data_IF_865776968192
#
_entry.id   IF_865776968192
#
_cell.length_a   1.000
_cell.length_b   1.000
_cell.length_c   1.000
_cell.angle_alpha   90.00
_cell.angle_beta   90.00
_cell.angle_gamma   90.00
#
_symmetry.space_group_name_H-M   'P 1'
#
loop_
_entity.id
_entity.type
_entity.pdbx_description
1 polymer ?
#
# COMPACT_ATOMS: atom_id res chain seq x y z
N UNK A 1 -1.30 12.43 22.66
CA UNK A 1 -1.36 11.96 22.33
C UNK A 1 -2.32 12.11 21.07
N UNK A 2 -2.22 11.59 19.58
CA UNK A 2 -2.76 12.15 18.68
C UNK A 2 -3.86 10.62 18.39
N UNK A 3 -4.77 10.97 19.11
CA UNK A 3 -6.15 10.37 18.34
C UNK A 3 -6.05 9.11 17.12
N UNK A 4 -5.74 10.27 15.96
CA UNK A 4 -6.07 10.32 14.75
C UNK A 4 -4.83 10.31 14.03
N UNK A 5 -4.69 9.67 13.09
CA UNK A 5 -3.35 9.98 12.31
C UNK A 5 -4.24 9.68 10.77
N UNK A 6 -3.76 10.52 9.77
CA UNK A 6 -4.07 10.63 8.31
C UNK A 6 -3.09 10.89 7.70
N UNK A 7 -2.67 9.83 6.65
CA UNK A 7 -1.31 9.77 5.40
C UNK A 7 -1.92 9.48 4.58
N UNK A 8 -1.64 10.61 3.89
CA UNK A 8 -2.26 10.31 2.03
C UNK A 8 -0.90 10.82 1.33
N UNK A 9 -1.31 9.44 0.31
CA UNK A 9 0.17 10.03 -1.20
C UNK A 9 -0.67 10.33 -2.09
N UNK A 10 -0.15 10.65 -3.32
CA UNK A 10 -0.39 10.66 -4.69
C UNK A 10 1.10 10.83 -5.77
N UNK A 11 1.26 9.87 -6.37
CA UNK A 11 1.85 10.12 -7.15
C UNK A 11 1.87 10.28 -8.62
N UNK A 12 1.82 10.84 -9.58
CA UNK A 12 1.88 11.33 -10.93
C UNK A 12 2.57 11.20 -11.47
N UNK A 13 2.37 10.87 -12.72
CA UNK A 13 3.41 10.17 -14.22
C UNK A 13 2.82 10.50 -15.55
N UNK A 14 3.34 10.59 -16.24
CA UNK A 14 3.47 10.74 -17.71
C UNK A 14 4.17 9.14 -18.47
N UNK A 15 3.23 8.38 -18.64
CA UNK A 15 3.88 7.00 -19.92
C UNK A 15 3.69 7.59 -21.38
N UNK A 16 5.07 7.14 -21.17
CA UNK A 16 4.98 6.96 -22.97
C UNK A 16 5.59 5.99 -23.36
N UNK A 17 4.34 5.42 -24.60
CA UNK A 17 4.53 3.98 -25.24
C UNK A 17 4.75 4.27 -26.07
N UNK A 18 6.19 4.18 -27.02
CA UNK A 18 6.23 3.66 -28.29
C UNK A 18 6.12 2.35 -28.87
N UNK A 19 4.48 2.07 -29.68
CA UNK A 19 4.94 0.43 -30.19
C UNK A 19 4.79 0.74 -31.42
N UNK A 20 6.21 1.29 -32.40
CA UNK A 20 5.80 1.44 -33.65
C UNK A 20 6.65 -0.17 -34.44
N UNK A 21 7.27 -1.30 -33.64
CA UNK A 21 7.66 -2.35 -33.53
C UNK A 21 6.31 -3.30 -33.90
N UNK A 22 4.85 -2.91 -33.44
CA UNK A 22 3.85 -3.47 -33.24
C UNK A 22 2.95 -3.50 -33.97
N UNK A 23 2.68 -1.82 -34.53
CA UNK A 23 2.02 -1.05 -35.68
C UNK A 23 2.78 0.33 -36.28
N UNK A 24 3.00 0.52 -36.97
CA UNK A 24 3.42 1.74 -37.56
C UNK A 24 2.51 2.95 -37.66
N UNK A 25 3.22 4.02 -36.66
CA UNK A 25 2.42 5.01 -36.18
C UNK A 25 1.64 4.83 -34.73
N UNK A 26 2.09 3.94 -33.97
CA UNK A 26 1.13 3.58 -32.78
C UNK A 26 2.53 4.32 -31.38
N UNK A 27 2.34 5.68 -31.46
CA UNK A 27 3.22 6.47 -30.53
C UNK A 27 2.01 7.06 -29.38
N UNK A 28 1.93 6.96 -28.03
CA UNK A 28 1.01 7.37 -27.24
C UNK A 28 1.31 7.91 -26.06
N UNK A 29 0.91 8.93 -25.59
CA UNK A 29 1.24 9.20 -24.07
C UNK A 29 0.33 9.71 -23.42
N UNK A 30 0.20 9.15 -22.28
CA UNK A 30 -0.60 9.42 -21.04
C UNK A 30 -0.32 9.28 -19.61
N UNK A 31 -1.52 10.15 -19.29
CA UNK A 31 -1.34 11.20 -17.66
C UNK A 31 -1.94 10.09 -16.72
N UNK A 32 -1.25 9.61 -16.04
CA UNK A 32 -1.55 8.68 -14.67
C UNK A 32 -1.47 8.94 -13.57
N UNK A 33 -2.17 8.37 -12.30
CA UNK A 33 -1.84 8.71 -11.11
C UNK A 33 -2.14 7.85 -9.90
N UNK A 34 -1.94 7.31 -9.28
CA UNK A 34 -2.04 6.86 -8.53
C UNK A 34 -1.95 7.77 -6.64
N UNK A 35 -3.15 6.90 -6.31
CA UNK A 35 -3.66 7.61 -4.77
C UNK A 35 -3.66 6.60 -3.88
N UNK A 36 -2.93 6.94 -1.95
CA UNK A 36 -3.56 6.27 -1.18
C UNK A 36 -3.66 7.02 0.36
N UNK A 37 -4.48 6.69 0.58
CA UNK A 37 -4.69 6.99 1.89
C UNK A 37 -4.84 6.29 3.19
N UNK A 38 -4.22 6.55 4.25
CA UNK A 38 -4.37 5.68 5.32
C UNK A 38 -4.92 6.66 6.86
N UNK A 39 -5.57 6.57 7.16
CA UNK A 39 -6.46 6.62 7.97
C UNK A 39 -5.97 5.50 9.23
N UNK A 40 -5.45 6.09 10.25
CA UNK A 40 -5.45 4.93 11.66
C UNK A 40 -6.24 5.97 12.85
N UNK A 41 -7.15 5.30 13.55
CA UNK A 41 -7.88 5.85 15.10
C UNK A 41 -7.40 5.09 16.02
N UNK A 42 -7.41 5.22 17.12
CA UNK A 42 -6.33 4.76 18.20
C UNK A 42 -8.03 5.30 19.82
N UNK A 43 -9.01 4.58 19.53
CA UNK A 43 -10.14 5.17 20.82
C UNK A 43 -9.46 4.66 21.59
N UNK A 44 -8.77 3.60 21.92
CA UNK A 44 -8.15 3.40 23.25
C UNK A 44 -6.60 3.12 23.09
N UNK A 45 -5.65 3.06 24.36
CA UNK A 45 -4.61 3.39 23.88
C UNK A 45 -3.73 1.56 23.67
N UNK A 46 -4.71 0.47 23.58
CA UNK A 46 -4.36 -0.85 23.67
C UNK A 46 -5.00 -0.93 21.85
N UNK A 47 -5.56 -0.35 21.32
CA UNK A 47 -6.45 -0.63 20.44
C UNK A 47 -6.45 0.51 18.93
N UNK A 48 -6.27 -0.03 17.91
CA UNK A 48 -6.10 1.03 16.53
C UNK A 48 -6.61 0.12 16.00
N UNK A 49 -7.74 0.88 15.06
CA UNK A 49 -7.97 0.72 14.00
C UNK A 49 -7.49 1.57 12.81
N UNK A 50 -7.62 0.70 11.78
CA UNK A 50 -6.67 1.51 10.25
C UNK A 50 -7.85 1.13 9.11
N UNK A 51 -8.05 2.16 8.06
CA UNK A 51 -8.65 2.09 7.37
C UNK A 51 -7.64 2.44 6.21
N UNK A 52 -7.73 1.64 4.96
CA UNK A 52 -6.01 1.60 4.07
C UNK A 52 -6.94 1.84 2.47
N UNK A 53 -7.12 3.42 2.03
CA UNK A 53 -7.87 2.81 0.62
C UNK A 53 -6.28 3.35 -0.47
N UNK A 54 -6.28 2.42 -1.58
CA UNK A 54 -6.05 3.04 -2.75
C UNK A 54 -6.53 3.01 -3.77
N UNK A 55 -6.20 4.02 -4.80
CA UNK A 55 -6.69 4.42 -6.11
C UNK A 55 -5.06 4.33 -7.36
N UNK A 56 -5.24 3.28 -8.18
CA UNK A 56 -4.43 2.97 -9.46
C UNK A 56 -5.84 3.87 -10.19
N UNK A 57 -5.08 5.15 -11.73
CA UNK A 57 -5.85 5.66 -12.37
C UNK A 57 -5.48 4.46 -13.96
N UNK A 58 -6.40 4.55 -14.92
CA UNK A 58 -6.11 3.74 -15.83
C UNK A 58 -4.65 4.25 -16.35
N UNK A 59 -4.00 2.69 -16.91
CA UNK A 59 -2.85 2.72 -17.59
C UNK A 59 -2.21 2.20 -18.89
N UNK A 60 -1.70 3.28 -19.35
CA UNK A 60 -1.31 2.85 -21.37
C UNK A 60 -0.67 1.75 -21.00
N UNK A 61 -0.70 0.32 -21.91
CA UNK A 61 0.09 -0.57 -22.03
C UNK A 61 0.10 -0.75 -23.20
N UNK A 62 1.19 -1.40 -24.32
CA UNK A 62 1.75 -1.91 -25.20
C UNK A 62 0.57 -2.38 -26.41
N UNK A 63 -0.53 -3.19 -25.39
CA UNK A 63 -1.68 -3.89 -25.95
C UNK A 63 -3.23 -3.77 -25.70
N UNK A 64 -3.37 -2.14 -25.16
CA UNK A 64 -4.32 -1.46 -24.60
C UNK A 64 -4.22 -0.49 -23.42
N UNK A 65 -5.48 -0.34 -23.21
CA UNK A 65 -5.96 0.43 -21.98
C UNK A 65 -6.00 -0.31 -20.50
N UNK A 66 -5.41 -0.55 -19.46
CA UNK A 66 -5.43 -1.01 -18.11
C UNK A 66 -6.34 -0.08 -17.60
N UNK A 67 -7.65 -0.83 -16.91
CA UNK A 67 -8.60 -0.23 -16.05
C UNK A 67 -8.27 0.53 -15.07
N UNK A 68 -8.80 1.63 -14.26
CA UNK A 68 -8.81 2.06 -13.02
C UNK A 68 -9.06 0.90 -11.97
N UNK A 69 -8.45 0.67 -11.11
CA UNK A 69 -8.44 -0.04 -9.80
C UNK A 69 -8.22 0.31 -8.64
N UNK A 70 -8.92 0.13 -7.55
CA UNK A 70 -9.33 0.64 -6.13
C UNK A 70 -9.68 -0.26 -5.43
N UNK A 71 -9.74 -0.26 -4.05
CA UNK A 71 -10.14 -1.11 -3.08
C UNK A 71 -9.31 -0.62 -1.59
N UNK A 72 -10.35 -1.17 -0.95
CA UNK A 72 -10.14 -0.25 0.68
C UNK A 72 -10.27 -1.73 1.39
N UNK A 73 -9.16 -1.59 2.36
CA UNK A 73 -8.93 -2.33 3.68
C UNK A 73 -8.56 -1.74 4.65
N UNK A 74 -9.32 -2.88 5.69
CA UNK A 74 -9.47 -2.33 7.22
C UNK A 74 -8.72 -3.07 7.97
N UNK A 75 -7.93 -2.73 9.01
CA UNK A 75 -7.51 -3.63 10.10
C UNK A 75 -7.64 -3.04 11.92
N UNK A 76 -7.60 -4.18 12.04
CA UNK A 76 -7.93 -3.99 13.50
C UNK A 76 -6.88 -4.64 14.28
N UNK A 77 -5.93 -3.83 15.56
CA UNK A 77 -4.85 -4.17 16.72
C UNK A 77 -5.03 -3.86 17.77
N UNK A 78 -5.21 -5.16 18.40
CA UNK A 78 -5.44 -4.74 19.89
C UNK A 78 -4.20 -6.01 20.57
N UNK A 79 -4.06 -4.83 21.53
CA UNK A 79 -2.65 -4.73 22.30
C UNK A 79 -3.11 -5.87 23.91
N UNK A 80 -2.61 -6.88 24.32
CA UNK A 80 -3.24 -7.98 25.18
C UNK A 80 -1.98 -8.06 25.78
N UNK A 81 -1.95 -9.07 27.08
CA UNK A 81 -1.53 -8.75 28.08
C UNK A 81 -0.65 -8.31 28.97
N UNK A 82 -0.67 -6.59 29.00
CA UNK A 82 -0.17 -5.51 29.31
C UNK A 82 0.89 -4.53 28.20
N UNK A 83 0.46 -5.36 26.84
CA UNK A 83 1.53 -4.90 25.53
C UNK A 83 2.38 -6.19 25.26
N UNK A 84 2.53 -7.09 26.22
CA UNK A 84 3.16 -8.70 25.22
C UNK A 84 2.79 -9.27 24.54
N UNK A 85 1.48 -9.11 24.47
CA UNK A 85 0.89 -9.94 23.18
C UNK A 85 0.27 -8.67 22.26
N UNK A 86 0.06 -8.89 20.77
CA UNK A 86 -1.21 -8.54 20.15
C UNK A 86 -1.37 -9.01 19.07
N UNK A 87 -3.24 -9.19 18.87
CA UNK A 87 -4.01 -9.50 18.33
C UNK A 87 -4.32 -8.58 16.60
N UNK A 88 -4.29 -9.19 16.02
CA UNK A 88 -4.50 -8.30 14.77
C UNK A 88 -5.58 -8.84 14.20
N UNK A 89 -6.59 -8.26 13.43
CA UNK A 89 -7.28 -9.00 12.17
C UNK A 89 -7.43 -7.63 11.08
N UNK A 90 -7.19 -8.65 9.77
CA UNK A 90 -7.43 -7.39 8.85
C UNK A 90 -7.80 -8.16 8.07
N UNK A 91 -9.37 -7.36 7.21
CA UNK A 91 -10.17 -7.54 6.34
C UNK A 91 -9.83 -6.99 4.89
N UNK A 92 -9.55 -7.44 3.71
CA UNK A 92 -8.93 -7.06 2.62
C UNK A 92 -10.23 -6.70 1.42
N UNK A 93 -10.22 -5.86 0.69
CA UNK A 93 -11.13 -5.30 -0.52
C UNK A 93 -12.44 -5.09 0.10
N UNK A 94 -12.73 -4.46 1.21
CA UNK A 94 -14.04 -4.69 1.72
C UNK A 94 -14.95 -4.82 0.80
N UNK A 95 -15.08 -3.51 -0.17
CA UNK A 95 -16.24 -3.30 -1.00
C UNK A 95 -16.06 -4.50 -1.77
N UNK A 96 -15.22 -4.90 -2.26
CA UNK A 96 -15.12 -6.32 -3.66
C UNK A 96 -14.73 -5.45 -4.78
N UNK A 97 -13.95 -4.37 -5.21
CA UNK A 97 -13.77 -3.21 -5.75
C UNK A 97 -12.45 -3.94 -6.77
N UNK A 98 -11.47 -4.28 -6.09
CA UNK A 98 -10.41 -5.00 -6.93
C UNK A 98 -10.75 -5.89 -7.98
N UNK A 99 -10.42 -5.31 -9.02
CA UNK A 99 -10.37 -6.04 -10.49
C UNK A 99 -9.58 -5.65 -10.93
N UNK A 100 -8.98 -6.64 -12.03
CA UNK A 100 -7.80 -6.04 -12.96
C UNK A 100 -8.96 -6.20 -14.85
N UNK A 101 -8.80 -5.74 -15.29
CA UNK A 101 -8.91 -5.45 -16.90
C UNK A 101 -8.66 -4.51 -17.89
N UNK A 102 -8.39 -5.10 -19.00
CA UNK A 102 -8.08 -4.11 -20.03
C UNK A 102 -8.92 -4.35 -21.34
N UNK A 103 -8.95 -2.98 -21.91
CA UNK A 103 -9.73 -2.51 -22.98
C UNK A 103 -8.93 -2.53 -24.18
N UNK A 104 -8.62 -3.42 -25.14
CA UNK A 104 -7.73 -3.45 -26.14
C UNK A 104 -8.71 -3.49 -27.53
N UNK A 105 -8.64 -2.14 -28.34
CA UNK A 105 -8.80 -1.52 -29.37
C UNK A 105 -8.14 -1.97 -30.36
N UNK A 106 -7.84 -2.86 -31.41
CA UNK A 106 -7.46 -2.83 -32.78
C UNK A 106 -8.29 -2.96 -33.89
N UNK A 107 -7.13 -2.29 -34.97
CA UNK A 107 -8.37 -2.13 -36.14
C UNK A 107 -9.70 -2.91 -36.15
N UNK A 108 -10.64 -2.10 -35.72
CA UNK A 108 -12.42 -3.15 -35.89
C UNK A 108 -12.75 -3.81 -34.87
N UNK A 109 -11.37 -3.94 -33.76
CA UNK A 109 -11.92 -5.35 -32.70
C UNK A 109 -11.68 -4.58 -31.59
N UNK A 110 -13.09 -3.91 -30.43
CA UNK A 110 -12.99 -4.15 -29.33
C UNK A 110 -12.81 -5.25 -28.64
N UNK A 111 -12.00 -5.26 -27.78
CA UNK A 111 -12.28 -6.40 -26.54
C UNK A 111 -11.72 -6.02 -25.19
N UNK A 112 -13.07 -6.26 -24.54
CA UNK A 112 -12.67 -5.90 -23.13
C UNK A 112 -12.51 -7.22 -22.54
N UNK A 113 -11.23 -7.25 -21.14
CA UNK A 113 -10.86 -8.30 -20.34
C UNK A 113 -11.14 -7.80 -19.49
N UNK A 114 -11.82 -8.27 -18.48
CA UNK A 114 -12.30 -8.23 -17.51
C UNK A 114 -12.18 -9.70 -15.90
N UNK A 115 -10.65 -9.55 -15.20
CA UNK A 115 -10.71 -10.64 -14.25
C UNK A 115 -11.10 -9.95 -12.89
N UNK A 116 -11.66 -10.65 -12.23
CA UNK A 116 -12.05 -10.91 -10.85
C UNK A 116 -11.08 -12.30 -10.09
N UNK A 117 -10.64 -11.49 -9.41
CA UNK A 117 -9.93 -12.74 -8.37
C UNK A 117 -10.06 -12.60 -7.03
N UNK A 118 -10.22 -13.71 -6.27
CA UNK A 118 -10.41 -13.49 -4.71
C UNK A 118 -9.31 -12.18 -4.10
N UNK A 119 -9.67 -11.38 -3.85
CA UNK A 119 -9.52 -9.90 -3.23
C UNK A 119 -9.97 -9.88 -1.60
N UNK A 120 -10.89 -10.34 -1.33
CA UNK A 120 -11.57 -10.18 -0.28
C UNK A 120 -10.90 -11.39 1.00
N UNK A 121 -9.94 -11.17 2.13
CA UNK A 121 -9.34 -12.07 2.74
C UNK A 121 -9.59 -11.86 3.86
N UNK A 122 -9.75 -12.66 4.54
CA UNK A 122 -9.75 -12.49 6.23
C UNK A 122 -8.48 -12.93 6.64
N UNK A 123 -7.61 -12.11 7.60
CA UNK A 123 -5.98 -12.64 8.26
C UNK A 123 -6.64 -12.47 9.65
N UNK A 124 -6.24 -13.07 10.58
CA UNK A 124 -5.74 -13.26 11.61
C UNK A 124 -4.46 -13.58 12.38
N UNK A 125 -3.97 -12.96 12.83
CA UNK A 125 -2.40 -12.54 13.75
C UNK A 125 -2.57 -12.68 15.13
N UNK A 126 -1.84 -13.45 15.87
CA UNK A 126 -1.62 -13.40 17.39
C UNK A 126 0.09 -13.49 16.71
N UNK A 127 0.55 -11.87 17.52
CA UNK A 127 1.77 -12.48 18.30
C UNK A 127 2.22 -11.99 19.65
N UNK A 128 3.28 -12.58 19.91
CA UNK A 128 3.20 -12.19 21.92
C UNK A 128 4.95 -12.45 21.80
N UNK A 129 5.71 -11.43 23.02
CA UNK A 129 7.00 -11.43 23.30
C UNK A 129 6.82 -11.88 24.72
N UNK A 130 7.91 -13.17 24.59
CA UNK A 130 8.56 -14.08 25.16
C UNK A 130 9.84 -12.95 26.12
N UNK A 131 9.65 -13.01 27.39
CA UNK A 131 10.62 -12.25 27.95
C UNK A 131 10.52 -11.06 28.33
N UNK A 132 11.52 -10.74 29.36
CA UNK A 132 11.91 -9.24 29.50
C UNK A 132 12.48 -8.15 28.60
N UNK A 133 11.57 -6.94 27.73
CA UNK A 133 12.23 -6.27 27.22
C UNK A 133 12.99 -5.35 27.88
N UNK A 134 14.07 -5.59 28.06
CA UNK A 134 14.86 -4.66 28.83
C UNK A 134 15.51 -3.65 27.28
N UNK A 135 14.11 -2.70 27.59
CA UNK A 135 14.01 -0.84 26.84
C UNK A 135 14.96 -0.32 27.22
N UNK A 136 15.93 -0.63 27.59
CA UNK A 136 17.05 0.02 28.42
C UNK A 136 18.53 -0.14 27.66
N UNK A 137 18.32 -0.16 26.31
CA UNK A 137 19.26 -0.10 25.56
C UNK A 137 19.64 1.45 25.11
N UNK A 138 20.10 2.11 26.04
CA UNK A 138 20.68 3.74 25.32
C UNK A 138 21.92 3.28 25.38
N UNK A 139 22.16 2.80 23.97
CA UNK A 139 23.31 2.93 23.44
C UNK A 139 23.85 4.16 23.73
N UNK A 140 24.60 4.29 24.76
CA UNK A 140 25.69 5.30 25.30
C UNK A 140 26.62 4.89 23.90
N UNK A 141 26.31 5.48 22.35
CA UNK A 141 27.83 5.38 21.73
C UNK A 141 28.66 6.97 21.99
N UNK A 142 29.31 6.70 22.94
CA UNK A 142 30.49 7.58 23.44
C UNK A 142 31.32 7.71 22.05
N UNK A 143 31.10 9.22 21.65
CA UNK A 143 31.70 9.74 20.40
C UNK A 143 33.09 9.76 21.05
N UNK A 144 34.27 8.91 21.12
CA UNK A 144 35.44 9.21 20.87
C UNK A 144 36.05 10.50 19.68
N UNK A 145 36.27 11.55 20.50
CA UNK A 145 36.47 12.83 20.38
C UNK A 145 37.93 12.65 19.36
N UNK A 146 38.21 13.41 18.18
CA UNK A 146 39.69 12.75 17.08
C UNK A 146 40.50 13.31 18.18
N UNK A 147 40.58 14.04 19.22
CA UNK A 147 41.59 14.89 20.00
C UNK A 147 42.37 14.33 20.67
N UNK A 148 42.09 12.73 21.02
CA UNK A 148 42.79 12.26 22.36
C UNK A 148 44.11 11.01 21.42
N UNK A 149 44.11 11.93 20.21
CA UNK A 149 45.53 11.06 19.92
C UNK A 149 46.62 11.72 19.82
N UNK A 150 47.61 12.20 21.16
CA UNK A 150 48.63 12.72 21.30
C UNK A 150 49.07 12.53 22.40
N UNK A 151 50.16 11.41 22.66
CA UNK A 151 51.16 11.08 23.26
C UNK A 151 51.52 9.52 23.14
#
# INVERSE_FOLDING_TARGET
NKKIKINSSGTFYNTWVDGENFRVGFTAVYFGYDLKLNLQIKPWKSTAFTLTSDYNSRRLAVVGIVIPRYGTDVSLKHNVFGGKGTLSLRFTDVFFTRRFGIDVNTDGWLREVRYRYESQLLWFGFNYSFGQSSTEGKSKFRRVSPNERRF
#
